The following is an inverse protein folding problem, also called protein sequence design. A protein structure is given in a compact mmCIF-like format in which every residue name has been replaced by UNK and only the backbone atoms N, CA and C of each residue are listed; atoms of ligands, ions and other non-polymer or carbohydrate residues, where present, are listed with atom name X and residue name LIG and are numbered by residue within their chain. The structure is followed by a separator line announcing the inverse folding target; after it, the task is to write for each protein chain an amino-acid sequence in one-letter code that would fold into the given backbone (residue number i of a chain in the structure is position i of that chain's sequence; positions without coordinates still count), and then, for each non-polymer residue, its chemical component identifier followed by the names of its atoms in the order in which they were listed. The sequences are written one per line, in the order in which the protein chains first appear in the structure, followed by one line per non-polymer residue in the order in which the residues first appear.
data_IF_306868961034
#
_entry.id   IF_306868961034
#
_cell.length_a   1.000
_cell.length_b   1.000
_cell.length_c   1.000
_cell.angle_alpha   90.00
_cell.angle_beta   90.00
_cell.angle_gamma   90.00
#
_symmetry.space_group_name_H-M   'P 1'
#
loop_
_entity.id
_entity.type
_entity.pdbx_description
1 polymer ?
#
# COMPACT_ATOMS: atom_id res chain seq x y z
N UNK A 1 26.13 9.84 -20.27
CA UNK A 1 24.63 10.67 -20.72
C UNK A 1 23.87 10.04 -19.88
N UNK A 2 22.53 11.24 -18.90
CA UNK A 2 21.79 11.10 -18.10
C UNK A 2 21.00 10.25 -19.23
N UNK A 3 20.71 8.72 -18.46
CA UNK A 3 19.34 8.14 -19.03
C UNK A 3 17.99 8.71 -18.88
N UNK A 4 17.34 8.96 -20.14
CA UNK A 4 16.03 8.90 -19.95
C UNK A 4 14.60 8.43 -19.15
N UNK A 5 14.07 9.11 -18.10
CA UNK A 5 13.37 8.58 -17.18
C UNK A 5 11.92 8.85 -17.35
N UNK A 6 11.07 7.81 -17.47
CA UNK A 6 9.55 7.50 -18.10
C UNK A 6 8.87 7.24 -17.60
N UNK A 7 7.43 8.02 -17.57
CA UNK A 7 6.21 7.72 -17.13
C UNK A 7 5.22 6.76 -17.11
N UNK A 8 3.98 6.35 -17.12
CA UNK A 8 3.31 5.79 -17.80
C UNK A 8 2.81 6.54 -19.06
N UNK A 9 2.92 7.55 -19.15
CA UNK A 9 1.82 8.25 -20.64
C UNK A 9 3.31 8.16 -21.62
N UNK A 10 4.31 7.77 -20.91
CA UNK A 10 5.39 7.57 -22.10
C UNK A 10 5.50 6.39 -22.87
N UNK A 11 5.18 5.54 -22.55
CA UNK A 11 5.17 4.22 -22.85
C UNK A 11 3.58 3.77 -23.53
N UNK A 12 3.24 2.65 -24.18
CA UNK A 12 2.10 1.77 -24.31
C UNK A 12 2.97 0.77 -24.76
N UNK A 13 1.94 -0.62 -23.99
CA UNK A 13 2.17 -2.00 -24.32
C UNK A 13 2.44 -2.03 -25.83
N UNK A 14 3.52 -3.17 -26.32
CA UNK A 14 3.38 -3.69 -27.59
C UNK A 14 2.45 -4.92 -27.73
N UNK A 15 1.34 -4.68 -28.85
CA UNK A 15 0.87 -6.36 -28.98
C UNK A 15 1.46 -7.48 -28.80
N UNK A 16 1.31 -8.49 -28.46
CA UNK A 16 1.42 -9.87 -28.06
C UNK A 16 0.76 -10.75 -28.70
N UNK A 17 0.57 -12.11 -29.49
CA UNK A 17 -0.10 -12.74 -29.87
C UNK A 17 -0.49 -13.76 -28.11
N UNK A 18 -2.62 -13.32 -28.70
CA UNK A 18 -3.00 -14.14 -27.13
C UNK A 18 -4.24 -15.21 -27.90
N UNK A 19 -4.02 -16.11 -26.90
CA UNK A 19 -4.93 -17.97 -26.80
C UNK A 19 -6.21 -17.25 -26.33
N UNK A 20 -6.50 -16.44 -25.86
CA UNK A 20 -7.69 -15.66 -25.49
C UNK A 20 -8.57 -15.42 -26.64
N UNK A 21 -9.71 -15.63 -26.79
CA UNK A 21 -11.15 -15.36 -27.55
C UNK A 21 -11.96 -14.20 -27.03
N UNK A 22 -12.16 -13.64 -26.23
CA UNK A 22 -12.70 -12.80 -25.22
C UNK A 22 -11.69 -12.12 -24.04
N UNK A 23 -12.12 -10.82 -23.77
CA UNK A 23 -11.84 -10.01 -22.68
C UNK A 23 -11.95 -10.59 -21.49
N UNK A 24 -13.50 -11.86 -21.84
CA UNK A 24 -14.60 -12.09 -20.15
C UNK A 24 -13.55 -13.51 -19.80
N UNK A 25 -12.78 -13.81 -20.42
CA UNK A 25 -12.12 -15.44 -20.14
C UNK A 25 -10.38 -14.69 -19.11
N UNK A 26 -10.57 -13.55 -19.16
CA UNK A 26 -9.36 -13.04 -18.72
C UNK A 26 -9.81 -13.12 -17.13
N UNK A 27 -8.44 -14.25 -16.25
CA UNK A 27 -8.70 -14.15 -14.93
C UNK A 27 -7.79 -12.64 -14.00
N UNK A 28 -8.20 -12.30 -13.53
CA UNK A 28 -7.39 -10.93 -12.78
C UNK A 28 -6.80 -11.49 -11.43
N UNK A 29 -7.43 -12.69 -10.67
CA UNK A 29 -7.01 -12.84 -9.56
C UNK A 29 -5.46 -13.27 -9.76
N UNK A 30 -5.20 -13.38 -8.39
CA UNK A 30 -3.69 -13.52 -7.94
C UNK A 30 -3.59 -14.34 -6.56
N UNK A 31 -2.80 -14.82 -5.67
CA UNK A 31 -2.94 -15.62 -4.85
C UNK A 31 -1.43 -14.82 -4.57
N UNK A 32 -1.18 -13.94 -3.55
CA UNK A 32 0.19 -13.83 -2.65
C UNK A 32 0.57 -14.61 -1.08
N UNK A 33 1.25 -14.99 -1.32
CA UNK A 33 1.86 -14.94 0.22
C UNK A 33 3.23 -14.57 0.78
N UNK A 34 2.92 -13.73 1.63
CA UNK A 34 3.63 -12.88 2.73
C UNK A 34 4.85 -13.36 2.98
N UNK A 35 5.75 -12.90 2.78
CA UNK A 35 7.22 -13.25 3.54
C UNK A 35 7.27 -13.84 5.00
N UNK A 36 6.54 -12.63 5.55
CA UNK A 36 7.10 -12.00 7.31
C UNK A 36 5.64 -12.49 7.52
N UNK A 37 4.73 -12.31 6.94
CA UNK A 37 3.59 -12.37 8.37
C UNK A 37 2.64 -14.03 7.96
N UNK A 38 3.68 -14.71 6.97
CA UNK A 38 3.07 -15.88 6.25
C UNK A 38 1.41 -15.88 5.97
N UNK A 39 0.57 -14.79 6.23
CA UNK A 39 -0.54 -14.27 5.60
C UNK A 39 -0.36 -15.21 3.89
N UNK A 40 -1.65 -15.67 3.59
CA UNK A 40 -2.03 -15.60 2.08
C UNK A 40 -3.45 -14.35 2.02
N UNK A 41 -3.46 -14.21 0.67
CA UNK A 41 -4.16 -12.88 0.35
C UNK A 41 -4.71 -13.46 -1.30
N UNK A 42 -5.63 -13.21 -1.91
CA UNK A 42 -6.11 -13.76 -3.14
C UNK A 42 -7.35 -12.73 -3.13
N UNK A 43 -6.93 -11.94 -4.88
CA UNK A 43 -7.99 -11.12 -5.00
C UNK A 43 -7.38 -10.40 -6.21
N UNK A 44 -7.80 -9.34 -6.56
CA UNK A 44 -7.24 -8.52 -7.77
C UNK A 44 -6.32 -7.92 -7.52
N UNK A 45 -5.17 -7.62 -7.98
CA UNK A 45 -3.59 -6.92 -7.29
C UNK A 45 -4.14 -5.65 -7.31
N UNK A 46 -4.82 -4.79 -7.00
CA UNK A 46 -5.65 -3.25 -6.96
C UNK A 46 -5.74 -3.27 -5.94
N UNK A 47 -4.82 -1.96 -5.43
CA UNK A 47 -5.08 -1.43 -3.93
C UNK A 47 -5.34 -0.02 -3.93
N UNK A 48 -6.20 0.38 -3.48
CA UNK A 48 -6.55 2.08 -3.53
C UNK A 48 -5.72 2.72 -2.11
N UNK A 49 -5.25 4.07 -2.70
CA UNK A 49 -4.14 4.67 -1.42
C UNK A 49 -4.86 5.20 -0.98
N UNK A 50 -4.27 4.86 0.62
CA UNK A 50 -4.90 5.88 1.89
C UNK A 50 -4.68 7.43 2.06
N UNK A 51 -5.66 7.95 0.42
CA UNK A 51 -5.51 9.15 0.11
C UNK A 51 -7.37 10.02 0.54
N UNK A 52 -7.49 11.10 0.88
CA UNK A 52 -8.55 11.33 1.48
C UNK A 52 -9.54 10.97 -0.17
N UNK A 53 -10.97 10.85 0.21
CA UNK A 53 -11.67 10.57 -0.78
C UNK A 53 -11.77 9.10 -1.28
N UNK A 54 -10.38 8.61 -1.37
CA UNK A 54 -10.29 7.39 -1.66
C UNK A 54 -10.17 6.24 -0.65
N UNK A 55 -9.63 6.34 0.40
CA UNK A 55 -9.28 5.46 1.58
C UNK A 55 -10.33 5.30 2.60
N UNK A 56 -11.41 5.01 1.77
CA UNK A 56 -12.56 5.38 2.33
C UNK A 56 -13.47 4.16 2.45
N UNK A 57 -14.12 4.13 3.78
CA UNK A 57 -15.12 2.40 4.15
C UNK A 57 -15.89 2.47 3.03
N UNK A 58 -16.44 2.98 2.68
CA UNK A 58 -17.57 2.97 1.79
C UNK A 58 -16.82 3.00 -0.08
N UNK A 59 -15.87 3.19 -0.53
CA UNK A 59 -15.01 2.87 -1.10
C UNK A 59 -14.39 1.31 -1.13
N UNK A 60 -13.67 1.00 0.49
CA UNK A 60 -13.89 -0.04 0.60
C UNK A 60 -14.35 -1.33 0.39
N UNK A 61 -16.02 -1.10 0.54
CA UNK A 61 -16.73 -2.04 0.64
C UNK A 61 -16.99 -2.36 -0.71
N UNK A 62 -17.09 -1.37 -1.74
CA UNK A 62 -17.27 -1.74 -3.12
C UNK A 62 -15.97 -2.66 -4.10
N UNK A 63 -14.92 -2.07 -3.63
CA UNK A 63 -13.43 -2.72 -3.86
C UNK A 63 -13.59 -3.91 -3.29
N UNK A 64 -13.88 -4.49 -2.40
CA UNK A 64 -14.12 -5.65 -1.47
C UNK A 64 -14.89 -6.47 -2.02
N UNK A 65 -16.32 -6.34 -2.70
CA UNK A 65 -16.76 -7.10 -4.02
C UNK A 65 -16.23 -7.83 -5.14
N UNK A 66 -14.64 -7.16 -5.44
CA UNK A 66 -14.01 -7.47 -6.42
C UNK A 66 -12.88 -8.02 -5.93
N UNK A 67 -12.85 -8.51 -4.42
CA UNK A 67 -11.51 -8.97 -3.87
C UNK A 67 -10.12 -7.62 -3.93
N UNK A 68 -10.49 -6.76 -4.00
CA UNK A 68 -9.75 -4.98 -3.91
C UNK A 68 -9.15 -4.92 -2.83
N UNK A 69 -7.90 -4.42 -2.57
CA UNK A 69 -7.59 -3.75 -1.26
C UNK A 69 -7.66 -2.40 -1.15
N UNK A 70 -8.33 -1.59 -0.02
CA UNK A 70 -8.41 -0.67 0.42
C UNK A 70 -7.56 -0.43 1.65
N UNK A 71 -6.16 0.57 1.58
CA UNK A 71 -5.29 1.00 2.64
C UNK A 71 -6.65 2.82 3.01
N UNK A 72 -7.02 2.01 4.49
CA UNK A 72 -8.02 3.29 5.06
C UNK A 72 -6.76 4.43 5.17
N UNK A 73 -7.99 5.55 4.80
CA UNK A 73 -6.97 6.90 5.58
C UNK A 73 -6.68 6.13 7.44
N UNK A 74 -5.43 7.91 7.73
CA UNK A 74 -5.14 7.66 8.60
C UNK A 74 -6.53 8.07 10.09
N UNK A 75 -7.43 8.99 9.40
CA UNK A 75 -8.48 9.49 9.73
C UNK A 75 -9.48 8.81 11.00
N UNK A 76 -9.62 7.33 10.10
CA UNK A 76 -10.50 5.95 10.74
C UNK A 76 -9.93 5.70 11.88
N UNK A 77 -10.38 5.89 12.78
CA UNK A 77 -10.15 5.60 14.38
C UNK A 77 -11.10 4.43 14.57
N UNK A 78 -10.98 4.03 16.14
CA UNK A 78 -11.84 3.01 16.49
C UNK A 78 -13.46 3.51 16.66
N UNK A 79 -13.60 4.27 16.74
CA UNK A 79 -14.83 4.93 16.94
C UNK A 79 -15.83 4.77 15.09
N UNK A 80 -15.23 5.29 14.23
CA UNK A 80 -15.68 5.42 13.03
C UNK A 80 -15.58 3.65 12.74
N UNK A 81 -14.44 3.05 12.96
CA UNK A 81 -14.86 1.61 12.51
C UNK A 81 -15.79 0.64 13.46
N UNK A 82 -15.73 1.33 14.47
CA UNK A 82 -17.20 0.23 15.50
C UNK A 82 -18.47 0.26 15.03
N UNK A 83 -18.32 1.59 14.26
CA UNK A 83 -20.09 2.25 14.16
C UNK A 83 -20.33 1.74 12.66
N UNK A 84 -19.56 1.17 11.58
CA UNK A 84 -19.49 0.69 10.24
C UNK A 84 -19.84 -0.59 10.76
N UNK A 85 -21.22 -1.08 10.50
CA UNK A 85 -21.75 -2.27 10.52
C UNK A 85 -21.05 -3.56 9.33
N UNK A 86 -20.47 -3.27 8.43
CA UNK A 86 -19.80 -3.91 7.85
C UNK A 86 -18.62 -4.23 7.68
N UNK A 87 -18.26 -3.83 8.40
CA UNK A 87 -16.48 -4.19 9.23
C UNK A 87 -16.18 -5.18 9.14
N UNK A 88 -16.32 -6.37 9.28
CA UNK A 88 -16.17 -7.54 9.32
C UNK A 88 -16.71 -8.40 8.13
N UNK A 89 -16.87 -8.08 6.79
CA UNK A 89 -17.24 -8.51 5.46
C UNK A 89 -16.30 -8.16 4.53
N UNK A 90 -15.88 -6.94 5.18
CA UNK A 90 -14.87 -6.28 4.19
C UNK A 90 -13.19 -6.09 5.04
N UNK A 91 -13.69 -6.88 6.14
CA UNK A 91 -11.79 -6.90 6.61
C UNK A 91 -10.54 -7.78 6.34
N UNK A 92 -10.76 -8.58 5.43
CA UNK A 92 -9.87 -9.23 4.53
C UNK A 92 -9.26 -8.03 3.69
N UNK A 93 -9.95 -7.57 2.76
CA UNK A 93 -9.66 -6.56 2.09
C UNK A 93 -9.53 -4.88 2.59
N UNK A 94 -9.32 -4.53 3.87
CA UNK A 94 -8.54 -3.22 3.94
C UNK A 94 -7.11 -3.17 4.99
N UNK A 95 -6.20 -2.25 5.00
CA UNK A 95 -5.80 -1.78 5.79
C UNK A 95 -5.69 -0.82 6.39
N UNK A 96 -5.23 -0.80 7.69
CA UNK A 96 -5.25 0.10 8.63
C UNK A 96 -3.61 1.62 8.62
N UNK A 97 -4.10 2.27 7.92
CA UNK A 97 -2.96 3.11 8.09
C UNK A 97 -2.46 4.10 9.10
N UNK A 98 -1.01 4.17 9.13
CA UNK A 98 -0.55 5.07 10.34
C UNK A 98 0.57 5.84 9.59
N UNK A 99 1.56 6.62 10.36
CA UNK A 99 2.56 7.43 10.56
C UNK A 99 3.56 6.66 11.32
N UNK A 100 4.78 7.75 11.94
CA UNK A 100 5.82 6.73 12.27
C UNK A 100 5.93 7.61 13.66
N UNK A 101 4.72 8.59 13.93
CA UNK A 101 4.55 9.36 15.31
C UNK A 101 4.60 8.25 16.30
N UNK A 102 5.23 8.88 17.45
CA UNK A 102 4.67 7.81 18.91
C UNK A 102 3.09 7.25 19.24
N UNK A 103 2.53 8.90 18.72
CA UNK A 103 0.77 8.35 18.62
C UNK A 103 0.14 7.83 17.99
N UNK A 104 0.81 7.65 16.40
CA UNK A 104 0.64 6.72 15.54
C UNK A 104 1.06 5.63 16.06
N UNK A 105 1.85 5.15 16.67
CA UNK A 105 2.12 3.52 17.60
C UNK A 105 0.80 3.07 18.57
N UNK A 106 0.70 4.63 19.16
CA UNK A 106 -0.15 4.13 20.16
C UNK A 106 -2.04 3.56 19.31
N UNK A 107 -2.10 4.51 18.48
CA UNK A 107 -3.65 4.25 17.72
C UNK A 107 -3.44 3.17 17.10
N UNK A 108 -2.16 2.41 16.68
CA UNK A 108 -2.27 1.09 15.84
C UNK A 108 -3.20 -0.25 16.92
N UNK A 109 -2.34 0.23 18.25
CA UNK A 109 -2.30 -0.52 19.54
C UNK A 109 -3.64 -0.70 19.70
N UNK A 110 -4.41 0.49 20.13
CA UNK A 110 -5.84 0.64 19.99
C UNK A 110 -6.95 -0.29 18.92
N UNK A 111 -6.60 0.30 17.64
CA UNK A 111 -6.58 -0.56 16.56
C UNK A 111 -7.15 -2.02 16.67
N UNK A 112 -5.66 -2.36 17.05
CA UNK A 112 -5.59 -3.92 16.69
C UNK A 112 -6.19 -4.72 17.87
N UNK A 113 -6.21 -4.40 18.96
CA UNK A 113 -6.74 -4.46 20.15
C UNK A 113 -8.17 -4.52 19.96
N UNK A 114 -8.61 -4.19 19.25
CA UNK A 114 -10.83 -3.97 18.52
C UNK A 114 -10.76 -4.72 17.47
N UNK A 115 -9.67 -4.44 16.79
CA UNK A 115 -9.72 -5.05 15.31
C UNK A 115 -8.88 -6.23 15.54
N UNK A 116 -8.38 -7.30 16.16
CA UNK A 116 -7.54 -8.09 15.68
C UNK A 116 -7.54 -9.13 14.80
N UNK A 117 -8.28 -8.90 13.79
CA UNK A 117 -8.77 -9.73 12.85
C UNK A 117 -8.28 -8.83 11.30
N UNK A 118 -8.59 -7.73 11.44
CA UNK A 118 -7.79 -6.85 10.18
C UNK A 118 -6.06 -7.46 10.40
N UNK A 119 -5.79 -8.06 8.77
CA UNK A 119 -4.39 -8.27 8.90
C UNK A 119 -3.57 -7.46 8.46
N UNK A 120 -4.16 -6.36 7.30
CA UNK A 120 -2.99 -5.14 6.78
C UNK A 120 -2.33 -3.93 7.54
N UNK A 121 -1.25 -3.88 7.56
CA UNK A 121 -0.77 -2.48 8.15
C UNK A 121 -0.32 -1.69 7.15
N UNK A 122 -0.61 -0.32 7.22
CA UNK A 122 -0.25 0.61 5.99
C UNK A 122 0.94 1.30 6.48
N UNK A 123 2.01 1.88 6.72
CA UNK A 123 2.91 2.60 7.01
C UNK A 123 3.31 3.37 6.34
N UNK A 124 2.78 4.76 6.35
CA UNK A 124 2.65 5.74 5.09
C UNK A 124 3.74 6.65 5.56
N UNK A 125 4.66 6.98 4.96
CA UNK A 125 5.12 8.82 4.97
C UNK A 125 5.74 9.30 3.71
N UNK A 126 5.78 10.59 3.47
CA UNK A 126 5.81 11.29 1.92
C UNK A 126 7.23 11.30 1.42
N UNK A 127 8.26 10.66 2.21
CA UNK A 127 9.52 10.21 1.94
C UNK A 127 10.14 9.21 2.95
N UNK A 128 10.18 7.89 2.19
CA UNK A 128 10.90 6.52 2.90
C UNK A 128 12.12 6.76 3.38
N UNK A 129 12.48 7.72 3.05
CA UNK A 129 14.45 7.82 2.85
C UNK A 129 15.17 7.87 4.70
N UNK A 130 14.48 7.74 5.26
CA UNK A 130 15.33 8.44 6.71
C UNK A 130 15.22 6.97 7.48
N UNK A 131 16.28 6.71 8.49
CA UNK A 131 16.62 5.97 9.14
C UNK A 131 15.69 5.38 10.47
N UNK A 132 15.33 6.54 10.30
CA UNK A 132 14.02 6.70 11.61
C UNK A 132 12.55 5.56 11.00
N UNK A 133 12.14 6.18 9.68
CA UNK A 133 11.84 4.94 9.05
C UNK A 133 11.66 3.79 8.71
N UNK A 134 12.67 3.13 8.64
CA UNK A 134 13.27 1.71 8.51
C UNK A 134 13.39 0.97 10.11
N UNK A 135 13.65 1.51 11.35
CA UNK A 135 13.52 1.50 12.12
C UNK A 135 12.34 1.30 12.89
N UNK A 136 11.39 2.38 12.72
CA UNK A 136 10.07 2.39 12.77
C UNK A 136 9.08 0.54 12.10
N UNK A 137 9.43 0.89 10.96
CA UNK A 137 8.61 -0.64 10.56
C UNK A 137 9.39 -1.75 11.05
N UNK A 138 10.57 -1.91 11.68
CA UNK A 138 11.45 -3.13 12.65
C UNK A 138 10.64 -3.32 13.80
N UNK A 139 10.12 -1.87 14.52
CA UNK A 139 9.22 -1.76 15.85
C UNK A 139 8.32 -2.41 15.50
N UNK A 140 7.20 -2.42 14.53
CA UNK A 140 6.04 -2.57 14.37
C UNK A 140 6.00 -4.04 13.84
N UNK A 141 7.06 -4.38 12.93
CA UNK A 141 6.79 -6.02 12.90
C UNK A 141 6.97 -7.05 13.75
N UNK A 142 8.46 -6.31 14.69
CA UNK A 142 8.74 -7.02 16.24
C UNK A 142 7.22 -7.34 16.92
N UNK A 143 6.41 -6.66 17.35
CA UNK A 143 5.36 -6.51 17.76
C UNK A 143 4.74 -6.87 17.11
N UNK A 144 4.38 -7.00 15.60
CA UNK A 144 3.12 -7.59 15.27
C UNK A 144 3.58 -8.46 14.26
N UNK A 145 4.06 -9.54 14.23
CA UNK A 145 4.60 -10.47 13.67
C UNK A 145 3.80 -11.18 12.78
N UNK A 146 2.13 -11.17 13.25
CA UNK A 146 1.49 -11.99 12.12
C UNK A 146 1.04 -10.99 11.76
N UNK A 147 1.03 -9.75 11.25
CA UNK A 147 0.43 -8.72 10.60
C UNK A 147 1.10 -8.71 8.98
N UNK A 148 0.83 -8.15 8.04
CA UNK A 148 1.04 -7.98 6.63
C UNK A 148 1.50 -6.81 6.55
N UNK A 149 2.58 -5.85 6.19
CA UNK A 149 2.70 -4.71 6.74
C UNK A 149 3.67 -4.02 5.13
N UNK A 150 2.34 -3.09 4.68
CA UNK A 150 2.48 -2.43 3.47
C UNK A 150 3.38 -1.22 4.31
N UNK A 151 4.80 -0.43 3.32
CA UNK A 151 5.37 0.42 3.54
C UNK A 151 6.00 1.36 2.90
N UNK A 152 5.89 2.66 2.54
CA UNK A 152 6.38 3.65 1.54
C UNK A 152 6.12 4.76 2.32
N UNK A 153 7.01 5.78 0.96
CA UNK A 153 7.19 5.42 -0.49
C UNK A 153 8.39 5.71 -0.45
N UNK A 154 8.84 5.06 -1.26
CA UNK A 154 10.46 5.04 -1.96
C UNK A 154 10.11 5.26 -3.66
N UNK A 155 11.23 5.26 -4.01
CA UNK A 155 11.39 5.16 -5.55
C UNK A 155 12.78 4.68 -6.15
N UNK A 156 13.69 3.99 -5.25
CA UNK A 156 14.89 3.52 -5.67
C UNK A 156 14.95 2.33 -5.04
N UNK A 157 15.92 1.01 -5.75
CA UNK A 157 15.91 -0.51 -5.56
C UNK A 157 16.62 -0.44 -3.95
N UNK A 158 17.34 0.03 -3.78
CA UNK A 158 18.34 0.12 -2.04
C UNK A 158 17.42 0.22 -1.09
N UNK A 159 16.25 0.99 -1.54
CA UNK A 159 15.16 1.53 -0.64
C UNK A 159 14.96 0.36 -0.23
N UNK A 160 13.97 0.09 -1.44
CA UNK A 160 13.03 -0.71 -1.38
C UNK A 160 13.63 -2.24 -0.64
N UNK A 161 14.58 -2.50 -0.99
CA UNK A 161 15.39 -3.57 -0.63
C UNK A 161 15.66 -3.22 1.61
N UNK A 162 15.83 -2.29 1.67
CA UNK A 162 15.91 -1.92 3.11
C UNK A 162 14.63 -2.04 3.45
N UNK A 163 13.70 -1.28 3.07
CA UNK A 163 12.10 -1.57 3.47
C UNK A 163 12.10 -3.06 4.10
N UNK A 164 12.05 -3.66 3.13
CA UNK A 164 12.11 -5.20 2.79
C UNK A 164 12.59 -6.24 4.33
N UNK A 165 13.73 -5.83 4.51
CA UNK A 165 14.85 -6.20 5.63
C UNK A 165 14.54 -5.45 6.69
N UNK A 166 13.66 -4.62 6.78
CA UNK A 166 13.42 -3.91 8.12
C UNK A 166 12.05 -4.94 8.42
N UNK A 167 11.20 -5.57 7.30
CA UNK A 167 10.20 -6.32 7.56
C UNK A 167 9.33 -6.01 6.88
N UNK A 168 9.32 -5.12 6.16
CA UNK A 168 7.75 -4.86 5.12
C UNK A 168 7.41 -6.29 3.99
N UNK A 169 6.39 -6.78 3.51
CA UNK A 169 5.81 -7.23 3.11
C UNK A 169 5.76 -7.12 2.17
N UNK A 170 5.06 -5.68 1.51
CA UNK A 170 5.08 -4.91 0.65
C UNK A 170 5.72 -3.42 0.63
N UNK A 171 6.10 -3.13 -0.56
CA UNK A 171 6.61 -1.98 -0.27
C UNK A 171 5.82 -0.70 -1.38
N UNK A 172 5.13 0.43 -0.72
CA UNK A 172 4.64 1.24 -1.67
C UNK A 172 5.46 2.04 -2.96
N UNK A 173 5.84 2.09 -4.16
CA UNK A 173 7.08 2.78 -5.09
C UNK A 173 6.23 3.80 -5.94
N UNK A 174 6.50 4.81 -5.21
CA UNK A 174 5.80 5.87 -5.91
C UNK A 174 6.25 7.11 -5.07
N UNK A 175 7.07 8.67 -5.81
CA UNK A 175 7.11 9.61 -5.16
C UNK A 175 6.81 11.01 -6.32
N UNK A 176 6.28 11.33 -5.76
CA UNK A 176 5.52 12.66 -6.91
C UNK A 176 5.00 11.99 -8.06
N UNK A 177 4.80 11.40 -8.57
CA UNK A 177 4.52 10.86 -10.72
C UNK A 177 3.68 11.61 -10.65
N UNK A 178 2.24 11.69 -9.87
CA UNK A 178 1.00 12.92 -10.52
C UNK A 178 1.57 14.20 -10.85
N UNK A 179 0.54 14.18 -11.78
CA UNK A 179 1.21 15.83 -12.37
C UNK A 179 0.58 16.87 -11.59
N UNK A 180 -0.44 16.31 -10.54
CA UNK A 180 -0.99 17.80 -9.56
C UNK A 180 -0.53 17.28 -8.35
N UNK A 181 0.83 16.46 -8.01
CA UNK A 181 1.28 15.98 -7.10
C UNK A 181 1.22 17.67 -6.27
N UNK A 182 1.71 18.06 -4.95
CA UNK A 182 2.03 19.21 -4.24
C UNK A 182 3.10 18.94 -4.22
N UNK A 183 3.80 17.74 -3.01
CA UNK A 183 5.01 17.45 -3.08
C UNK A 183 6.19 17.67 -4.47
N UNK A 184 6.05 17.34 -5.35
CA UNK A 184 6.69 17.56 -6.67
C UNK A 184 6.56 19.40 -6.92
N UNK A 185 5.23 19.75 -7.04
CA UNK A 185 5.55 21.13 -7.38
C UNK A 185 6.20 22.08 -6.43
N UNK A 186 5.84 21.43 -5.27
CA UNK A 186 6.38 22.46 -3.96
C UNK A 186 7.78 22.17 -3.87
N UNK A 187 8.72 21.14 -3.85
CA UNK A 187 9.52 20.55 -3.19
C UNK A 187 10.78 20.12 -4.96
N UNK A 188 10.07 20.21 -5.52
CA UNK A 188 10.74 19.37 -6.93
C UNK A 188 11.38 18.07 -7.06
N UNK A 189 10.76 17.35 -5.72
CA UNK A 189 10.86 16.13 -5.17
C UNK A 189 9.81 15.31 -6.06
N UNK A 190 10.24 14.22 -6.98
CA UNK A 190 9.58 12.91 -7.54
C UNK A 190 10.60 12.11 -8.41
N UNK A 191 9.57 11.05 -9.10
CA UNK A 191 10.73 10.31 -9.92
C UNK A 191 9.55 9.85 -10.67
N UNK A 192 10.11 9.45 -12.09
CA UNK A 192 8.84 9.24 -13.95
C UNK A 192 8.55 7.61 -12.58
N UNK A 193 6.78 7.39 -12.48
CA UNK A 193 6.53 5.79 -12.06
C UNK A 193 7.27 4.69 -12.95
N UNK A 194 7.13 4.65 -14.04
CA UNK A 194 7.28 3.50 -14.95
C UNK A 194 9.05 3.46 -14.25
N UNK A 195 9.98 4.24 -14.65
CA UNK A 195 11.20 3.97 -14.26
C UNK A 195 11.64 3.69 -13.16
N UNK A 196 10.58 4.30 -12.19
CA UNK A 196 10.72 3.88 -10.69
C UNK A 196 10.30 2.51 -10.31
N UNK A 197 9.81 1.74 -10.40
CA UNK A 197 9.33 0.26 -10.79
C UNK A 197 10.33 -0.35 -11.59
N UNK A 198 10.60 -0.12 -12.69
CA UNK A 198 11.66 -0.74 -13.60
C UNK A 198 12.95 -0.54 -12.47
N UNK A 199 13.73 0.10 -11.72
CA UNK A 199 14.73 0.16 -11.30
C UNK A 199 14.68 -0.92 -9.91
#
# INVERSE_FOLDING_TARGET
EEEVKLDYSDVLFRPKRSTLSSRKDVDLSRTYKFKYSNNEWTGVPIMAANMDGVGELGVAEKLSEFNMITCLTKQHGVKQLKQYKKIKSIYKNIALSIGIKKEDFDRLDQLLKEFSFIKFICIDVANGYSERFSKFIKSVRDKYPTKTIIAGNVVTADMTQELILSGADIVKVGIGPGSVCTTRIQTGVGYPQLSAVME
#
